data_IF_251411685129
#
_entry.id   IF_251411685129
#
_cell.length_a   1.000
_cell.length_b   1.000
_cell.length_c   1.000
_cell.angle_alpha   90.00
_cell.angle_beta   90.00
_cell.angle_gamma   90.00
#
_symmetry.space_group_name_H-M   'P 1'
#
loop_
_entity.id
_entity.type
_entity.pdbx_description
1 polymer ?
#
# COMPACT_ATOMS: atom_id res chain seq x y z
N UNK A 1 -18.70 1.38 -2.13
CA UNK A 1 -17.91 2.78 -2.24
C UNK A 1 -16.51 2.25 -1.91
N UNK A 2 -15.35 2.63 -2.94
CA UNK A 2 -14.27 1.97 -2.36
C UNK A 2 -13.55 3.40 -1.47
N UNK A 3 -13.50 2.47 0.29
CA UNK A 3 -13.08 3.65 0.94
C UNK A 3 -11.83 4.37 0.94
N UNK A 4 -10.45 3.64 0.14
CA UNK A 4 -9.20 4.56 -0.06
C UNK A 4 -9.44 5.44 -1.47
N UNK A 5 -10.65 5.57 -2.67
CA UNK A 5 -10.54 6.55 -3.38
C UNK A 5 -10.94 7.78 -3.23
N UNK A 6 -10.90 8.95 -3.25
CA UNK A 6 -11.13 9.96 -3.02
C UNK A 6 -12.99 9.90 -4.01
N UNK A 7 -13.72 10.26 -4.02
CA UNK A 7 -14.63 10.05 -4.80
C UNK A 7 -14.92 11.38 -6.05
N UNK A 8 -14.39 12.39 -5.69
CA UNK A 8 -14.15 13.27 -7.24
C UNK A 8 -12.96 13.29 -7.99
N UNK A 9 -11.86 12.96 -7.47
CA UNK A 9 -10.66 13.10 -8.23
C UNK A 9 -10.14 11.84 -8.77
N UNK A 10 -11.07 10.69 -8.02
CA UNK A 10 -10.53 8.54 -8.57
C UNK A 10 -9.77 8.61 -7.77
N UNK A 11 -8.59 9.70 -7.53
CA UNK A 11 -7.35 8.91 -6.74
C UNK A 11 -7.26 9.12 -5.39
N UNK A 12 -6.13 8.15 -4.86
CA UNK A 12 -5.97 7.51 -3.62
C UNK A 12 -5.84 8.50 -2.72
N UNK A 13 -6.50 7.96 -1.44
CA UNK A 13 -6.74 9.29 -0.26
C UNK A 13 -5.19 9.67 0.51
N UNK A 14 -4.53 10.86 0.05
CA UNK A 14 -3.12 10.56 0.41
C UNK A 14 -2.96 11.91 1.58
N UNK A 15 -1.75 11.47 2.36
CA UNK A 15 -1.40 13.06 3.28
C UNK A 15 -1.52 14.28 2.76
N UNK A 16 -0.89 14.14 1.54
CA UNK A 16 -0.65 15.45 1.13
C UNK A 16 -1.59 15.66 0.27
N UNK A 17 -2.93 15.56 0.08
CA UNK A 17 -3.97 15.98 -0.90
C UNK A 17 -3.59 16.25 -2.67
N UNK A 18 -2.57 15.02 -3.06
CA UNK A 18 -2.72 14.98 -4.15
C UNK A 18 -3.80 14.53 -5.29
N UNK A 19 -4.06 14.97 -5.70
CA UNK A 19 -5.38 14.75 -6.49
C UNK A 19 -4.81 14.51 -8.22
N UNK A 20 -4.04 14.64 -8.46
CA UNK A 20 -3.12 14.11 -9.96
C UNK A 20 -2.61 12.92 -9.40
N UNK A 21 -3.03 11.99 -10.62
CA UNK A 21 -3.05 10.11 -10.37
C UNK A 21 -0.87 9.78 -10.37
N UNK A 22 -0.48 10.97 -11.68
CA UNK A 22 0.58 10.64 -12.17
C UNK A 22 1.68 11.24 -11.35
N UNK A 23 1.20 12.71 -10.60
CA UNK A 23 1.73 13.28 -9.59
C UNK A 23 2.14 12.69 -7.90
N UNK A 24 0.79 11.76 -7.90
CA UNK A 24 0.59 10.63 -6.92
C UNK A 24 1.76 9.61 -6.97
N UNK A 25 1.67 9.11 -8.26
CA UNK A 25 2.72 7.87 -8.87
C UNK A 25 3.89 8.55 -8.81
N UNK A 26 4.44 9.17 -9.04
CA UNK A 26 6.04 10.20 -8.86
C UNK A 26 6.37 10.39 -7.40
N UNK A 27 5.67 10.97 -6.49
CA UNK A 27 5.79 11.22 -5.14
C UNK A 27 6.02 9.99 -4.12
N UNK A 28 5.06 9.24 -4.58
CA UNK A 28 5.32 7.94 -4.06
C UNK A 28 6.42 6.91 -3.92
N UNK A 29 6.91 6.70 -5.88
CA UNK A 29 8.03 6.36 -5.83
C UNK A 29 9.13 7.32 -5.29
N UNK A 30 9.16 8.59 -4.94
CA UNK A 30 10.21 8.98 -4.39
C UNK A 30 10.17 8.63 -2.83
N UNK A 31 9.13 8.83 -1.97
CA UNK A 31 9.52 8.26 -0.65
C UNK A 31 9.37 7.42 -0.33
N UNK A 32 9.02 6.24 -1.53
CA UNK A 32 9.57 4.79 -1.55
C UNK A 32 11.33 4.63 -1.54
N UNK A 33 12.09 5.44 -2.09
CA UNK A 33 12.81 4.93 -2.44
C UNK A 33 14.06 5.58 -1.24
N UNK A 34 13.24 6.72 -0.79
CA UNK A 34 13.82 7.37 0.27
C UNK A 34 14.01 6.66 1.40
N UNK A 35 12.88 6.19 1.86
CA UNK A 35 12.56 4.78 2.80
C UNK A 35 13.48 3.78 2.72
N UNK A 36 13.50 3.11 1.61
CA UNK A 36 14.34 1.98 1.50
C UNK A 36 15.76 2.38 1.95
N UNK A 37 16.35 3.41 0.94
CA UNK A 37 17.85 3.94 1.49
C UNK A 37 18.05 4.07 3.23
N UNK A 38 16.79 4.27 3.90
CA UNK A 38 16.88 4.72 5.08
C UNK A 38 16.56 3.61 6.32
N UNK A 39 15.98 2.00 5.36
CA UNK A 39 15.25 0.93 6.15
C UNK A 39 15.70 0.27 6.84
N UNK A 40 17.62 -0.12 6.81
CA UNK A 40 18.23 -0.86 7.82
C UNK A 40 18.65 0.09 9.22
N UNK A 41 18.10 1.55 9.24
CA UNK A 41 17.97 1.85 10.16
C UNK A 41 16.88 1.48 11.38
N UNK A 42 15.62 1.09 10.52
CA UNK A 42 14.46 0.68 11.18
C UNK A 42 13.95 -0.42 11.05
N UNK A 43 14.78 -1.25 10.70
CA UNK A 43 14.54 -2.73 10.80
C UNK A 43 14.56 -3.86 12.06
N UNK A 44 14.79 -3.23 13.15
CA UNK A 44 14.96 -3.39 14.49
C UNK A 44 13.77 -4.49 15.37
N UNK A 45 12.81 -4.05 14.80
CA UNK A 45 11.45 -4.50 15.06
C UNK A 45 10.76 -5.84 13.97
N UNK A 46 11.55 -6.05 13.28
CA UNK A 46 10.88 -6.67 11.54
C UNK A 46 11.59 -8.40 11.95
N UNK A 47 11.04 -9.49 12.62
CA UNK A 47 11.09 -10.59 12.36
C UNK A 47 10.46 -11.39 11.02
N UNK A 48 11.47 -11.90 9.99
CA UNK A 48 11.20 -12.51 8.43
C UNK A 48 10.53 -13.64 8.27
N UNK A 49 10.05 -14.08 10.12
CA UNK A 49 9.51 -14.96 10.20
C UNK A 49 7.67 -14.62 10.40
N UNK A 50 7.14 -13.79 11.09
CA UNK A 50 6.42 -13.22 11.73
C UNK A 50 5.92 -12.50 10.17
N UNK A 51 4.43 -12.79 9.73
CA UNK A 51 3.50 -12.09 8.76
C UNK A 51 3.67 -10.77 9.13
N UNK A 52 3.44 -9.96 10.07
CA UNK A 52 3.22 -8.90 10.99
C UNK A 52 4.05 -7.93 10.65
N UNK A 53 5.75 -8.37 10.37
CA UNK A 53 7.11 -7.49 9.78
C UNK A 53 6.30 -6.90 8.10
N UNK A 54 5.51 -7.61 7.34
CA UNK A 54 5.18 -7.20 6.13
C UNK A 54 4.34 -5.73 6.94
N UNK A 55 3.26 -5.68 7.57
CA UNK A 55 2.62 -4.50 8.11
C UNK A 55 3.64 -3.05 8.44
N UNK A 56 4.69 -3.97 8.95
CA UNK A 56 5.90 -2.89 9.99
C UNK A 56 6.23 -2.23 8.79
N UNK A 57 7.15 -3.28 7.91
CA UNK A 57 7.55 -2.56 6.75
C UNK A 57 6.88 -1.40 6.08
N UNK A 58 5.56 -2.08 5.44
CA UNK A 58 4.64 -1.07 4.90
C UNK A 58 4.45 -0.17 5.55
N UNK A 59 4.07 0.21 6.62
CA UNK A 59 3.71 1.34 7.50
C UNK A 59 4.97 2.11 7.78
N UNK A 60 6.37 1.61 7.41
CA UNK A 60 7.51 2.28 7.72
C UNK A 60 7.49 3.25 5.96
N UNK A 61 7.19 2.57 4.69
CA UNK A 61 7.48 3.02 3.73
C UNK A 61 6.69 3.89 3.30
N UNK A 62 5.54 3.05 3.66
CA UNK A 62 4.06 4.60 3.25
C UNK A 62 3.49 5.06 3.73
N UNK A 63 3.75 5.18 5.47
CA UNK A 63 3.27 5.77 6.52
C UNK A 63 3.69 7.57 6.23
N UNK A 64 4.22 8.08 5.52
CA UNK A 64 4.17 9.83 5.52
C UNK A 64 3.14 9.98 4.41
N UNK A 65 2.66 9.13 3.58
CA UNK A 65 1.76 9.29 2.34
C UNK A 65 0.28 8.67 2.87
N UNK A 66 0.09 7.64 3.22
CA UNK A 66 -0.83 6.73 2.90
C UNK A 66 -1.33 6.64 5.13
N UNK A 67 -2.84 7.26 5.11
CA UNK A 67 -2.95 7.40 6.87
C UNK A 67 -2.84 5.56 7.02
N UNK A 68 -3.88 4.75 6.06
CA UNK A 68 -3.91 3.71 6.54
C UNK A 68 -2.49 2.68 6.09
N UNK A 69 -1.51 3.14 6.06
CA UNK A 69 -0.28 2.62 6.04
C UNK A 69 -0.26 1.46 7.13
N UNK A 70 0.21 0.04 6.55
CA UNK A 70 0.67 -0.84 7.69
C UNK A 70 -0.77 -1.80 7.88
N UNK A 71 -1.83 -0.81 7.50
CA UNK A 71 -2.98 -1.52 7.99
C UNK A 71 -3.52 -2.86 6.79
N UNK A 72 -4.63 -3.58 7.15
CA UNK A 72 -4.63 -4.64 6.06
C UNK A 72 -6.43 -4.13 5.05
N UNK A 73 -5.99 -4.71 4.37
CA UNK A 73 -7.47 -3.98 3.32
C UNK A 73 -8.70 -4.54 4.16
N UNK A 74 -9.81 -3.07 3.92
CA UNK A 74 -11.40 -3.74 4.17
C UNK A 74 -12.19 -4.43 3.26
N UNK A 75 -11.99 -4.05 1.48
CA UNK A 75 -12.70 -4.17 0.74
C UNK A 75 -11.83 -5.66 -0.17
N UNK A 76 -12.38 -6.25 -0.86
CA UNK A 76 -11.80 -6.74 -2.30
C UNK A 76 -11.25 -6.18 -2.79
N UNK A 77 -10.38 -6.65 -3.56
CA UNK A 77 -9.48 -5.77 -4.56
C UNK A 77 -9.19 -6.25 -5.90
N UNK A 78 -9.25 -5.90 -7.50
CA UNK A 78 -9.06 -6.72 -8.04
C UNK A 78 -7.96 -5.62 -9.37
N UNK A 79 -6.96 -6.58 -9.66
CA UNK A 79 -6.02 -5.69 -10.26
C UNK A 79 -5.69 -6.39 -11.89
N UNK A 80 -6.15 -5.71 -12.82
CA UNK A 80 -6.03 -6.40 -13.88
C UNK A 80 -3.70 -6.03 -14.30
N UNK A 81 -3.52 -7.52 -14.73
CA UNK A 81 -2.26 -7.81 -14.78
C UNK A 81 -1.99 -7.74 -16.30
N UNK A 82 -0.85 -7.21 -16.84
CA UNK A 82 -0.62 -7.20 -18.52
C UNK A 82 0.35 -8.50 -18.45
N UNK A 83 0.69 -9.12 -17.84
CA UNK A 83 1.19 -10.63 -17.99
C UNK A 83 0.20 -11.51 -18.10
N UNK A 84 -1.32 -11.07 -17.77
CA UNK A 84 -1.98 -12.28 -17.38
C UNK A 84 -3.10 -11.91 -18.77
N UNK A 85 -2.73 -10.91 -19.67
CA UNK A 85 -3.68 -10.58 -20.64
C UNK A 85 -4.58 -9.66 -20.26
N UNK A 86 -4.53 -9.33 -18.87
CA UNK A 86 -5.74 -8.33 -18.47
C UNK A 86 -6.64 -8.72 -17.27
N UNK A 87 -6.03 -10.27 -17.64
CA UNK A 87 -6.76 -10.94 -16.00
C UNK A 87 -6.28 -10.52 -14.77
N UNK A 88 -7.31 -10.49 -14.02
CA UNK A 88 -6.73 -10.30 -12.38
C UNK A 88 -6.23 -12.27 -11.60
N UNK A 89 -5.12 -11.86 -11.17
CA UNK A 89 -5.13 -12.80 -9.84
C UNK A 89 -6.27 -13.12 -8.64
N UNK A 90 -6.23 -14.02 -8.46
CA UNK A 90 -7.51 -14.32 -6.65
C UNK A 90 -6.54 -14.09 -5.71
N UNK A 91 -7.27 -12.68 -5.16
CA UNK A 91 -6.75 -12.52 -3.76
C UNK A 91 -7.52 -12.78 -2.90
N UNK A 92 -7.07 -13.09 -1.73
CA UNK A 92 -7.91 -14.14 -0.55
C UNK A 92 -8.81 -12.71 -0.35
N UNK A 93 -10.36 -13.12 0.29
CA UNK A 93 -11.27 -12.37 0.60
C UNK A 93 -10.70 -11.58 1.86
N UNK A 94 -10.94 -10.69 1.95
CA UNK A 94 -10.39 -9.40 3.03
C UNK A 94 -11.50 -9.62 4.40
N UNK A 95 -11.78 -10.02 4.63
CA UNK A 95 -12.21 -11.02 5.79
C UNK A 95 -11.43 -11.83 6.13
N UNK A 96 -10.29 -13.04 5.28
CA UNK A 96 -9.92 -13.85 5.83
C UNK A 96 -8.08 -13.73 6.27
N UNK A 97 -7.52 -12.17 5.56
CA UNK A 97 -6.21 -11.64 5.87
C UNK A 97 -5.70 -12.42 7.16
N UNK A 98 -6.57 -11.52 8.02
CA UNK A 98 -6.04 -11.90 9.30
C UNK A 98 -6.14 -12.83 10.13
N UNK A 99 -6.77 -14.08 9.75
CA UNK A 99 -6.78 -15.43 9.92
C UNK A 99 -5.57 -16.45 9.66
N UNK A 100 -4.52 -15.63 8.83
CA UNK A 100 -3.41 -16.33 8.52
C UNK A 100 -1.87 -16.09 9.55
#
# INVERSE_FOLDING_TARGET
MDPYIDPHTKVLINKLNISDEQDLINIEAQLLIAGIIDIDRNLHDVDFLDFKSISIIYKYLFGELYSWAGEFRTINIYKNEKVLNGLSINYSHHSNIQKI
#
